data_IF_055957660128
#
_entry.id   IF_055957660128
#
_cell.length_a   1.000
_cell.length_b   1.000
_cell.length_c   1.000
_cell.angle_alpha   90.00
_cell.angle_beta   90.00
_cell.angle_gamma   90.00
#
_symmetry.space_group_name_H-M   'P 1'
#
loop_
_entity.id
_entity.type
_entity.pdbx_description
1 polymer ?
#
# COMPACT_ATOMS: atom_id res chain seq x y z
N UNK A 1 -65.18 30.26 30.81
CA UNK A 1 -64.51 29.52 31.66
C UNK A 1 -65.48 28.07 31.47
N UNK A 2 -65.30 27.00 31.14
CA UNK A 2 -64.28 26.34 31.28
C UNK A 2 -64.31 24.70 31.24
N UNK A 3 -63.71 23.87 29.64
CA UNK A 3 -63.28 22.74 29.97
C UNK A 3 -63.77 21.42 29.69
N UNK A 4 -64.14 20.83 28.72
CA UNK A 4 -63.58 19.62 29.01
C UNK A 4 -62.44 18.54 29.35
N UNK A 5 -62.99 17.42 29.61
CA UNK A 5 -61.78 16.60 30.11
C UNK A 5 -62.80 14.81 30.02
N UNK A 6 -62.52 14.47 28.70
CA UNK A 6 -63.31 12.59 29.40
C UNK A 6 -62.28 11.86 29.12
N UNK A 7 -61.26 11.48 29.84
CA UNK A 7 -60.60 10.28 30.39
C UNK A 7 -60.82 9.17 29.58
N UNK A 8 -60.22 8.68 28.07
CA UNK A 8 -60.03 7.47 27.98
C UNK A 8 -59.05 6.29 28.40
N UNK A 9 -59.37 5.19 29.00
CA UNK A 9 -58.60 4.09 29.67
C UNK A 9 -57.67 3.18 28.47
N UNK A 10 -56.94 3.05 28.59
CA UNK A 10 -55.86 2.28 27.94
C UNK A 10 -55.71 1.09 28.28
N UNK A 11 -56.00 -0.26 27.18
CA UNK A 11 -55.55 -1.49 27.30
C UNK A 11 -54.81 -1.91 25.73
N UNK A 12 -53.74 -2.76 25.98
CA UNK A 12 -52.74 -2.56 24.73
C UNK A 12 -53.22 -3.22 23.97
N UNK A 13 -53.24 -3.11 22.42
CA UNK A 13 -53.27 -4.33 21.68
C UNK A 13 -51.73 -4.36 20.54
N UNK A 14 -51.15 -5.33 20.57
CA UNK A 14 -50.11 -5.76 19.80
C UNK A 14 -49.87 -5.00 18.64
N UNK A 15 -48.41 -4.40 18.68
CA UNK A 15 -47.89 -4.42 17.16
C UNK A 15 -46.88 -4.96 17.15
N UNK A 16 -47.34 -5.64 15.80
CA UNK A 16 -46.55 -6.12 14.82
C UNK A 16 -45.21 -5.77 14.63
N UNK A 17 -43.92 -6.07 15.42
CA UNK A 17 -42.82 -5.50 15.01
C UNK A 17 -42.41 -6.09 13.41
N UNK A 18 -42.20 -5.30 12.40
CA UNK A 18 -41.44 -6.40 11.59
C UNK A 18 -40.17 -6.09 11.67
N UNK A 19 -39.22 -6.71 11.92
CA UNK A 19 -37.77 -6.89 12.49
C UNK A 19 -37.55 -6.50 10.56
N UNK A 20 -36.72 -5.31 10.16
CA UNK A 20 -35.84 -4.86 8.93
C UNK A 20 -34.83 -5.58 9.60
N UNK A 21 -34.24 -6.60 8.73
CA UNK A 21 -33.00 -6.90 8.81
C UNK A 21 -32.19 -5.94 8.40
N UNK A 22 -32.00 -4.43 9.07
CA UNK A 22 -30.40 -3.94 8.83
C UNK A 22 -29.54 -4.75 8.34
N UNK A 23 -28.87 -5.60 7.42
CA UNK A 23 -27.98 -6.29 6.83
C UNK A 23 -27.23 -4.34 6.20
N UNK A 24 -26.46 -3.65 7.18
CA UNK A 24 -25.13 -2.57 6.96
C UNK A 24 -24.27 -3.85 6.47
N UNK A 25 -23.78 -4.19 5.79
CA UNK A 25 -22.26 -4.75 6.00
C UNK A 25 -21.22 -3.88 6.56
N UNK A 26 -21.20 -4.44 8.02
CA UNK A 26 -20.00 -3.52 8.46
C UNK A 26 -18.91 -3.53 7.40
N UNK A 27 -18.83 -2.71 6.88
CA UNK A 27 -17.52 -2.54 5.61
C UNK A 27 -16.71 -1.98 6.62
N UNK A 28 -15.82 -2.76 6.85
CA UNK A 28 -14.50 -2.87 7.69
C UNK A 28 -14.33 -1.38 6.81
N UNK A 29 -13.86 -0.82 8.01
CA UNK A 29 -13.59 0.74 7.57
C UNK A 29 -11.99 0.85 7.14
N UNK A 30 -11.61 0.19 7.61
CA UNK A 30 -10.28 -0.13 6.77
C UNK A 30 -10.10 -1.10 5.80
N UNK A 31 -10.94 -1.69 5.03
CA UNK A 31 -11.23 -2.11 3.87
C UNK A 31 -10.34 -1.68 2.32
N UNK A 32 -9.56 -0.64 2.38
CA UNK A 32 -9.35 0.28 1.29
C UNK A 32 -8.05 -0.83 0.17
N UNK A 33 -8.36 -0.46 -0.75
CA UNK A 33 -7.20 -1.77 -1.46
C UNK A 33 -6.37 -1.25 -1.86
N UNK A 34 -5.64 -1.47 -1.90
CA UNK A 34 -4.32 -0.55 -2.48
C UNK A 34 -3.77 -0.48 -4.15
N UNK A 35 -4.09 -0.12 -5.17
CA UNK A 35 -4.08 -0.48 -6.01
C UNK A 35 -2.89 -0.30 -6.82
N UNK A 36 -2.27 1.22 -6.64
CA UNK A 36 -0.95 1.64 -7.53
C UNK A 36 0.02 2.19 -6.26
N UNK A 37 1.35 1.64 -7.05
CA UNK A 37 2.13 1.89 -6.39
C UNK A 37 3.72 2.98 -6.75
N UNK A 38 4.13 3.59 -6.45
CA UNK A 38 5.27 4.42 -6.32
C UNK A 38 6.64 4.21 -5.69
N UNK A 39 7.60 3.71 -5.94
CA UNK A 39 8.94 3.72 -5.41
C UNK A 39 9.66 4.71 -5.53
N UNK A 40 10.22 5.34 -4.76
CA UNK A 40 11.11 6.23 -4.54
C UNK A 40 11.91 5.85 -3.66
N UNK A 41 13.44 6.46 -4.02
CA UNK A 41 14.10 6.06 -2.94
C UNK A 41 15.47 7.35 -2.84
N UNK A 42 15.76 7.12 -1.46
CA UNK A 42 16.98 8.19 -1.04
C UNK A 42 18.24 7.21 -0.87
N UNK A 43 19.10 7.73 -0.98
CA UNK A 43 20.90 6.62 -0.28
C UNK A 43 20.07 5.64 0.45
N UNK A 44 19.69 6.30 1.72
CA UNK A 44 19.29 5.16 3.21
C UNK A 44 18.00 4.47 3.17
N UNK A 45 17.18 4.86 2.27
CA UNK A 45 16.19 4.04 2.57
C UNK A 45 14.61 4.35 0.80
N UNK A 46 14.38 2.84 0.65
CA UNK A 46 13.12 2.89 -0.47
C UNK A 46 11.90 3.49 0.58
N UNK A 47 10.86 4.48 -0.65
CA UNK A 47 9.55 4.51 0.23
C UNK A 47 9.00 4.04 -1.07
N UNK A 48 7.84 3.11 -0.47
CA UNK A 48 7.23 2.55 -1.31
C UNK A 48 5.72 3.21 -1.13
N UNK A 49 5.36 4.30 -2.06
CA UNK A 49 3.92 4.86 -1.75
C UNK A 49 2.53 4.15 -2.52
N UNK A 50 1.91 3.38 -1.42
CA UNK A 50 0.38 2.96 -2.33
C UNK A 50 -0.57 3.63 -2.02
N UNK A 51 -1.46 3.35 -3.53
CA UNK A 51 -2.58 4.48 -3.13
C UNK A 51 -4.03 3.56 -3.59
N UNK A 52 -5.44 3.91 -3.12
CA UNK A 52 -6.38 3.75 -3.54
C UNK A 52 -6.41 3.94 -4.91
N UNK A 53 -7.73 3.25 -5.66
CA UNK A 53 -7.75 3.45 -6.96
C UNK A 53 -7.95 5.33 -7.49
N UNK A 54 -8.35 5.79 -6.61
CA UNK A 54 -9.07 6.71 -7.08
C UNK A 54 -7.91 7.74 -6.33
N UNK A 55 -6.85 7.50 -5.73
CA UNK A 55 -5.89 8.21 -4.91
C UNK A 55 -6.18 9.18 -3.76
N UNK A 56 -7.13 8.85 -3.36
CA UNK A 56 -7.48 9.32 -2.17
C UNK A 56 -6.93 9.01 -0.72
N UNK A 57 -6.36 8.07 -0.82
CA UNK A 57 -5.73 7.46 0.42
C UNK A 57 -4.72 6.74 -0.21
N UNK A 58 -3.42 7.19 0.47
CA UNK A 58 -2.21 7.22 0.48
C UNK A 58 -1.46 6.43 1.94
N UNK A 59 -0.82 5.05 2.09
CA UNK A 59 0.28 4.35 2.87
C UNK A 59 1.88 4.21 2.41
N UNK A 60 2.31 4.50 3.37
CA UNK A 60 3.90 4.33 2.94
C UNK A 60 4.71 3.43 3.99
N UNK A 61 5.30 1.99 2.73
CA UNK A 61 6.32 1.00 3.25
C UNK A 61 7.25 2.05 2.99
N UNK A 62 8.32 1.82 4.27
CA UNK A 62 9.75 1.99 4.35
C UNK A 62 10.77 0.60 4.42
N UNK A 63 11.82 1.06 3.29
CA UNK A 63 12.43 -0.04 3.81
C UNK A 63 14.35 0.27 3.32
N UNK A 64 14.98 -0.16 4.59
CA UNK A 64 16.10 0.48 4.68
C UNK A 64 16.96 0.02 3.64
N UNK A 65 18.16 0.28 3.42
CA UNK A 65 18.95 0.60 1.90
C UNK A 65 20.87 0.32 2.89
N UNK A 66 21.01 0.78 4.03
CA UNK A 66 22.19 0.59 4.95
C UNK A 66 22.45 -0.97 5.19
N UNK A 67 21.87 -1.47 5.31
CA UNK A 67 22.37 -3.19 5.14
C UNK A 67 22.53 -3.83 4.01
N UNK A 68 23.92 -4.19 4.01
CA UNK A 68 24.26 -5.09 3.09
C UNK A 68 23.02 -6.63 2.58
N UNK A 69 23.28 -7.03 3.97
CA UNK A 69 22.31 -8.56 3.96
C UNK A 69 21.16 -8.86 5.00
N UNK A 70 20.79 -8.12 5.52
CA UNK A 70 19.63 -7.95 6.07
C UNK A 70 18.49 -7.00 5.66
N UNK A 71 17.47 -7.61 5.71
CA UNK A 71 15.95 -6.85 5.23
C UNK A 71 15.33 -6.45 6.14
N UNK A 72 15.52 -5.25 6.88
CA UNK A 72 14.31 -4.15 7.20
C UNK A 72 13.37 -3.33 6.56
N UNK A 73 11.96 -3.55 7.31
CA UNK A 73 10.94 -2.87 6.57
C UNK A 73 10.28 -2.65 7.82
N UNK A 74 9.52 -1.52 7.57
CA UNK A 74 8.79 -0.76 8.37
C UNK A 74 7.48 0.14 7.56
N UNK A 75 6.38 -0.57 8.07
CA UNK A 75 5.03 0.46 7.88
C UNK A 75 4.76 1.87 8.57
N UNK A 76 4.87 2.67 7.62
CA UNK A 76 4.01 3.65 8.45
C UNK A 76 2.44 3.61 9.24
N UNK A 77 2.45 4.05 10.02
CA UNK A 77 1.01 3.61 10.63
C UNK A 77 0.06 5.02 9.87
N UNK A 78 0.50 5.77 9.87
CA UNK A 78 -0.53 7.51 9.11
C UNK A 78 -1.04 6.90 7.92
N UNK A 79 -2.53 7.01 7.51
CA UNK A 79 -2.94 7.24 6.56
C UNK A 79 -2.85 8.47 5.58
N UNK A 80 -2.29 8.96 4.64
CA UNK A 80 -2.40 10.16 4.01
C UNK A 80 -3.03 10.32 3.58
N UNK A 81 -3.83 11.26 3.42
CA UNK A 81 -4.52 12.74 2.08
C UNK A 81 -3.31 12.74 0.98
N UNK A 82 -4.09 13.32 -0.41
CA UNK A 82 -3.37 13.99 -1.18
C UNK A 82 -2.06 14.91 -0.97
N UNK A 83 -2.70 15.92 -0.14
CA UNK A 83 -1.49 17.09 -0.10
C UNK A 83 -0.90 16.61 1.32
N UNK A 84 -0.95 15.87 1.95
CA UNK A 84 -0.10 15.55 2.92
C UNK A 84 0.50 14.50 2.62
N UNK A 85 0.64 13.74 1.24
CA UNK A 85 1.35 12.47 1.02
C UNK A 85 2.60 13.64 0.04
N UNK A 86 2.26 14.39 -0.29
CA UNK A 86 3.16 15.41 -1.22
C UNK A 86 3.84 15.81 0.12
N UNK A 87 3.40 16.97 1.06
CA UNK A 87 4.18 17.18 1.98
C UNK A 87 5.34 16.77 2.46
N UNK A 88 4.81 14.68 2.44
CA UNK A 88 5.51 14.05 3.27
C UNK A 88 7.36 14.24 2.18
N UNK A 89 6.80 13.83 1.07
CA UNK A 89 7.77 13.33 0.21
C UNK A 89 8.86 14.70 -0.48
N UNK A 90 7.59 15.90 0.23
CA UNK A 90 9.37 17.21 -0.49
C UNK A 90 9.67 17.23 1.02
N UNK A 91 9.44 17.00 2.59
CA UNK A 91 10.40 16.96 3.32
C UNK A 91 11.36 15.99 3.66
N UNK A 92 10.77 14.71 3.07
CA UNK A 92 12.06 13.69 2.70
C UNK A 92 13.05 14.10 1.88
N UNK A 93 12.68 14.71 0.99
CA UNK A 93 13.63 15.45 -0.10
C UNK A 93 14.55 16.05 0.07
N UNK A 94 13.44 17.38 0.88
CA UNK A 94 14.71 18.25 1.77
C UNK A 94 15.84 17.76 2.48
N UNK A 95 14.83 16.74 3.28
CA UNK A 95 16.37 16.57 4.49
C UNK A 95 17.23 15.51 4.06
N UNK A 96 16.74 15.29 2.60
CA UNK A 96 18.07 14.38 2.01
C UNK A 96 18.76 14.91 0.29
N UNK A 97 18.64 16.41 0.45
CA UNK A 97 19.39 17.05 -0.26
C UNK A 97 20.61 16.89 -0.61
N UNK A 98 21.52 17.15 1.01
CA UNK A 98 23.18 16.52 0.90
C UNK A 98 23.35 15.10 0.50
N UNK A 99 22.72 14.31 0.10
CA UNK A 99 22.74 13.08 0.07
C UNK A 99 22.24 12.70 -1.51
N UNK A 100 21.90 13.47 -2.25
CA UNK A 100 21.11 13.12 -3.52
C UNK A 100 19.69 13.23 -3.17
N UNK A 101 18.96 13.65 -2.14
CA UNK A 101 17.11 13.77 -2.29
C UNK A 101 16.35 12.92 -2.41
N UNK A 102 15.13 13.06 -2.67
CA UNK A 102 14.03 11.97 -2.95
C UNK A 102 14.32 11.34 -4.71
N UNK A 103 14.11 10.72 -5.23
CA UNK A 103 14.36 10.48 -6.41
C UNK A 103 13.21 9.14 -6.29
N UNK A 104 12.53 9.40 -7.82
CA UNK A 104 11.45 8.74 -8.08
C UNK A 104 12.23 7.47 -8.92
N UNK A 105 12.28 5.96 -8.64
CA UNK A 105 12.32 4.77 -8.80
C UNK A 105 10.82 3.97 -10.30
N UNK A 106 10.39 4.00 -9.39
CA UNK A 106 9.21 3.25 -10.82
C UNK A 106 7.66 2.93 -10.08
N UNK A 107 7.06 3.02 -10.87
CA UNK A 107 5.35 2.74 -11.18
C UNK A 107 5.25 1.45 -10.89
N UNK A 108 4.53 0.83 -9.73
CA UNK A 108 4.07 -0.71 -9.77
C UNK A 108 2.78 -0.79 -9.64
N UNK A 109 2.30 -2.01 -9.86
CA UNK A 109 0.76 -2.42 -9.42
C UNK A 109 0.75 -3.42 -8.43
N UNK A 110 1.54 -3.68 -8.06
CA UNK A 110 1.75 -4.61 -6.81
C UNK A 110 3.22 -5.07 -6.14
N UNK A 111 3.07 -5.08 -5.33
CA UNK A 111 4.74 -6.40 -4.85
C UNK A 111 3.97 -7.57 -4.77
N UNK A 112 5.23 -7.94 -5.30
CA UNK A 112 5.14 -9.98 -5.35
C UNK A 112 5.79 -10.24 -4.08
N UNK A 113 6.81 -9.62 -3.67
CA UNK A 113 7.58 -9.91 -2.65
C UNK A 113 9.17 -9.54 -2.78
N UNK A 114 9.87 -10.26 -1.42
CA UNK A 114 10.87 -10.10 -1.53
C UNK A 114 11.95 -11.00 -1.49
N UNK A 115 13.19 -11.36 -2.35
CA UNK A 115 13.93 -12.70 -2.61
C UNK A 115 15.30 -12.07 -2.02
N UNK A 116 15.89 -13.46 -1.45
CA UNK A 116 17.64 -13.01 -1.22
C UNK A 116 18.09 -13.85 -2.40
N UNK A 117 19.07 -13.38 -2.83
CA UNK A 117 20.26 -14.21 -4.03
C UNK A 117 21.65 -14.59 -2.87
N UNK A 118 22.60 -14.29 -3.07
CA UNK A 118 23.88 -15.18 -2.41
C UNK A 118 24.23 -13.90 -1.70
N UNK A 119 23.94 -12.55 -1.72
CA UNK A 119 24.23 -11.52 -0.48
C UNK A 119 23.34 -10.64 -0.35
N UNK A 120 22.78 -9.43 -1.51
CA UNK A 120 21.12 -8.57 -1.39
C UNK A 120 20.20 -9.35 -1.33
N UNK A 121 19.43 -8.80 -1.21
CA UNK A 121 17.72 -8.76 -0.53
C UNK A 121 17.74 -8.00 -2.10
N UNK A 122 16.27 -8.19 -2.62
CA UNK A 122 15.80 -7.44 -4.01
C UNK A 122 14.39 -7.56 -3.57
N UNK A 123 13.76 -6.70 -4.08
CA UNK A 123 11.99 -6.05 -4.00
C UNK A 123 11.85 -6.78 -5.43
N UNK A 124 10.60 -7.09 -5.57
CA UNK A 124 9.76 -7.69 -6.75
C UNK A 124 8.83 -7.14 -7.10
N UNK A 125 8.53 -5.95 -7.92
CA UNK A 125 7.01 -5.58 -8.03
C UNK A 125 6.95 -5.91 -9.64
N UNK A 126 5.63 -5.76 -9.33
CA UNK A 126 4.70 -5.88 -10.50
C UNK A 126 4.79 -4.73 -11.35
N UNK A 127 5.35 -4.52 -12.55
CA UNK A 127 5.51 -3.08 -13.13
C UNK A 127 4.47 -2.80 -14.59
N UNK A 128 3.85 -3.97 -14.48
CA UNK A 128 3.13 -3.94 -16.04
C UNK A 128 1.78 -5.10 -15.71
N UNK A 129 0.79 -5.23 -15.84
CA UNK A 129 -0.54 -6.05 -15.49
C UNK A 129 -1.32 -6.18 -16.47
N UNK A 130 -1.94 -7.07 -17.19
CA UNK A 130 -3.21 -7.22 -18.24
C UNK A 130 -4.52 -8.02 -17.40
N UNK A 131 -5.78 -7.24 -17.16
CA UNK A 131 -6.88 -7.48 -17.23
C UNK A 131 -7.40 -8.95 -18.00
N UNK A 132 -7.33 -10.14 -17.42
CA UNK A 132 -7.91 -11.25 -18.11
C UNK A 132 -8.72 -11.94 -17.91
N UNK A 133 -10.01 -11.24 -16.76
CA UNK A 133 -11.23 -11.67 -16.82
C UNK A 133 -11.94 -10.86 -15.38
N UNK A 134 -12.95 -11.73 -15.52
CA UNK A 134 -13.72 -11.30 -13.92
C UNK A 134 -14.14 -12.35 -12.83
N UNK A 135 -13.88 -12.27 -11.73
CA UNK A 135 -14.57 -13.50 -10.49
C UNK A 135 -15.74 -12.78 -9.86
N UNK A 136 -16.92 -12.81 -10.20
CA UNK A 136 -17.79 -12.64 -8.93
C UNK A 136 -18.07 -10.67 -8.84
N UNK A 137 -17.60 -10.47 -10.21
CA UNK A 137 -17.27 -8.70 -10.14
C UNK A 137 -16.00 -7.96 -9.94
N UNK A 138 -14.85 -8.97 -9.24
CA UNK A 138 -13.62 -8.84 -9.36
C UNK A 138 -12.87 -9.25 -10.40
N UNK A 139 -12.06 -7.96 -10.78
CA UNK A 139 -11.30 -8.33 -11.81
C UNK A 139 -9.98 -9.23 -11.44
N UNK A 140 -9.87 -9.35 -12.24
CA UNK A 140 -8.54 -10.50 -12.32
C UNK A 140 -7.62 -10.01 -13.10
N UNK A 141 -6.31 -9.88 -12.77
CA UNK A 141 -5.04 -9.38 -13.59
C UNK A 141 -3.83 -10.53 -13.88
N UNK A 142 -3.46 -10.80 -15.21
CA UNK A 142 -2.12 -11.30 -15.27
C UNK A 142 -0.80 -10.21 -14.98
N UNK A 143 0.13 -11.00 -14.45
CA UNK A 143 1.66 -9.90 -14.32
C UNK A 143 1.97 -10.34 -15.84
N UNK A 144 1.82 -9.08 -16.42
CA UNK A 144 2.62 -9.15 -17.80
C UNK A 144 4.22 -8.45 -17.98
N UNK A 145 4.13 -7.69 -16.89
CA UNK A 145 6.12 -7.77 -16.32
C UNK A 145 6.29 -7.50 -15.25
N UNK A 146 7.55 -7.65 -14.14
CA UNK A 146 7.89 -7.55 -13.16
C UNK A 146 9.16 -6.79 -13.26
N UNK A 147 9.40 -6.30 -12.40
CA UNK A 147 11.04 -5.88 -11.91
C UNK A 147 11.83 -6.38 -10.74
N UNK A 148 12.86 -6.63 -10.82
CA UNK A 148 13.82 -6.94 -9.84
C UNK A 148 14.46 -5.69 -9.28
N UNK A 149 14.41 -5.38 -8.44
CA UNK A 149 14.85 -3.97 -8.03
C UNK A 149 16.67 -4.38 -6.78
N UNK A 150 17.60 -4.20 -6.83
CA UNK A 150 18.50 -4.60 -5.25
C UNK A 150 18.23 -3.21 -4.39
N UNK A 151 17.93 -3.97 -3.49
CA UNK A 151 17.34 -3.32 -2.02
C UNK A 151 18.98 -2.64 -1.59
N UNK A 152 19.74 -3.11 -0.93
CA UNK A 152 21.70 -2.47 -0.31
C UNK A 152 21.38 -1.13 -1.78
N UNK A 153 21.78 -0.39 -0.69
CA UNK A 153 22.69 1.08 -1.81
C UNK A 153 23.89 0.64 -2.17
N UNK A 154 24.21 0.50 -3.63
CA UNK A 154 25.21 0.58 -3.72
C UNK A 154 26.72 0.91 -3.71
N UNK A 155 26.74 1.57 -2.78
CA UNK A 155 28.16 1.82 -1.12
C UNK A 155 28.40 0.81 -0.15
N UNK A 156 27.26 -0.12 -0.28
CA UNK A 156 27.17 -1.02 0.99
C UNK A 156 26.90 -2.40 0.38
N UNK A 157 27.28 -2.81 -1.38
CA UNK A 157 27.03 -3.73 -2.01
C UNK A 157 28.83 -4.10 -2.25
N UNK A 158 28.92 -5.37 -1.81
CA UNK A 158 30.18 -6.44 -2.01
C UNK A 158 30.51 -6.56 -4.17
N UNK A 159 31.41 -6.79 -3.70
CA UNK A 159 31.90 -7.12 -5.50
C UNK A 159 31.11 -8.03 -6.00
N UNK A 160 30.66 -9.23 -4.54
CA UNK A 160 29.83 -10.26 -5.00
C UNK A 160 28.50 -9.80 -5.39
N UNK A 161 28.14 -8.90 -5.53
CA UNK A 161 26.64 -8.33 -5.99
C UNK A 161 26.60 -8.17 -7.35
N UNK A 162 27.75 -7.97 -7.82
CA UNK A 162 28.09 -7.49 -9.36
C UNK A 162 28.66 -8.87 -10.20
N UNK A 163 28.99 -10.15 -9.32
CA UNK A 163 29.70 -10.98 -9.69
C UNK A 163 28.70 -11.80 -11.18
N UNK A 164 29.26 -12.70 -11.74
CA UNK A 164 28.67 -13.08 -12.97
C UNK A 164 27.38 -14.07 -12.43
N UNK A 165 27.90 -14.58 -11.65
CA UNK A 165 27.34 -15.71 -10.59
C UNK A 165 25.77 -14.95 -10.35
N UNK A 166 25.70 -13.77 -9.62
CA UNK A 166 24.94 -12.99 -9.15
C UNK A 166 24.06 -12.66 -10.28
N UNK A 167 24.40 -12.50 -11.21
CA UNK A 167 23.91 -11.73 -12.52
C UNK A 167 22.93 -13.01 -13.15
N UNK A 168 23.58 -14.17 -12.92
CA UNK A 168 22.88 -15.35 -13.76
C UNK A 168 21.38 -15.46 -13.40
N UNK A 169 20.94 -15.30 -11.72
CA UNK A 169 19.83 -15.25 -10.95
C UNK A 169 18.77 -14.27 -11.60
N UNK A 170 18.95 -13.45 -12.26
CA UNK A 170 17.90 -12.28 -13.23
C UNK A 170 17.58 -13.10 -14.48
N UNK A 171 17.98 -14.02 -14.97
CA UNK A 171 17.98 -14.76 -16.58
C UNK A 171 16.92 -16.03 -16.37
N UNK A 172 16.61 -16.18 -15.54
CA UNK A 172 15.63 -17.29 -15.05
C UNK A 172 14.58 -17.25 -15.39
#
# INVERSE_FOLDING_TARGET
>A
MERSDNSKSKLPHYVSSKIHPSSDPETDHNSYSLEKFRLYETRQRFYLVGSDRNKQLFRVLKIDRSEPSDLNISEDPVVYSPQEIKNLLQRIAEGNRATGGLNFVVKAYGIAGCIKFLESYYLILVTKRRQIGFICGHAIYGIDESQLITIPHVSVQTDVAHSKTELSYYLV
#
